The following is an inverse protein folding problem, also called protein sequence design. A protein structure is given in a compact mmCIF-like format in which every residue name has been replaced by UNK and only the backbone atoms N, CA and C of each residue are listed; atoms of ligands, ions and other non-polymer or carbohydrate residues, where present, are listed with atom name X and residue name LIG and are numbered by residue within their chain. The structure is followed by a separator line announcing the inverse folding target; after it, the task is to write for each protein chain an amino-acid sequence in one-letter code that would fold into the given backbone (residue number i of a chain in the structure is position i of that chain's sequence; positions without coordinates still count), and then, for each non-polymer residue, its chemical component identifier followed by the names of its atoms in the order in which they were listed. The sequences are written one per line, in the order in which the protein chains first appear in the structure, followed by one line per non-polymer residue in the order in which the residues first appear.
data_IF_939383257246
#
_entry.id   IF_939383257246
#
_cell.length_a   1.000
_cell.length_b   1.000
_cell.length_c   1.000
_cell.angle_alpha   90.00
_cell.angle_beta   90.00
_cell.angle_gamma   90.00
#
_symmetry.space_group_name_H-M   'P 1'
#
loop_
_entity.id
_entity.type
_entity.pdbx_description
1 polymer ?
#
# COMPACT_ATOMS: atom_id res chain seq x y z
N UNK A 1 35.58 -13.23 17.49
CA UNK A 1 33.48 -13.12 17.84
C UNK A 1 33.15 -13.12 16.37
N UNK A 2 33.06 -11.90 15.43
CA UNK A 2 33.36 -11.99 14.01
C UNK A 2 34.12 -13.03 13.21
N UNK A 3 35.41 -13.32 13.56
CA UNK A 3 36.50 -14.25 12.54
C UNK A 3 35.79 -15.37 12.36
N UNK A 4 36.15 -15.48 11.15
CA UNK A 4 35.43 -16.44 10.26
C UNK A 4 33.90 -16.71 9.34
N UNK A 5 32.93 -15.13 10.55
CA UNK A 5 32.21 -14.86 9.35
C UNK A 5 32.53 -14.26 7.83
N UNK A 6 31.59 -14.52 6.84
CA UNK A 6 31.54 -13.64 5.49
C UNK A 6 30.62 -12.32 5.83
N UNK A 7 31.62 -11.38 5.90
CA UNK A 7 30.71 -10.35 5.68
C UNK A 7 29.93 -9.95 4.79
N UNK A 8 29.93 -10.07 3.54
CA UNK A 8 29.26 -9.59 2.31
C UNK A 8 27.68 -10.44 2.53
N UNK A 9 28.11 -11.87 3.05
CA UNK A 9 26.80 -12.84 3.24
C UNK A 9 25.99 -12.14 4.58
N UNK A 10 26.67 -11.58 5.57
CA UNK A 10 26.31 -10.84 6.44
C UNK A 10 25.06 -9.23 6.01
N UNK A 11 25.81 -8.57 5.03
CA UNK A 11 25.56 -7.41 4.67
C UNK A 11 24.14 -7.48 3.65
N UNK A 12 24.55 -9.05 3.09
CA UNK A 12 23.11 -9.26 2.27
C UNK A 12 21.70 -9.86 2.47
N UNK A 13 22.81 -10.50 4.06
CA UNK A 13 21.12 -11.19 4.78
C UNK A 13 20.49 -9.52 5.67
N UNK A 14 21.27 -9.12 5.91
CA UNK A 14 20.52 -7.64 6.21
C UNK A 14 19.60 -6.87 5.53
N UNK A 15 20.14 -6.70 3.92
CA UNK A 15 19.78 -6.24 2.54
C UNK A 15 18.35 -6.69 2.54
N UNK A 16 18.13 -8.19 2.47
CA UNK A 16 17.09 -8.87 2.29
C UNK A 16 15.72 -8.89 2.91
N UNK A 17 16.68 -9.12 4.58
CA UNK A 17 15.40 -8.92 5.57
C UNK A 17 14.71 -7.35 5.28
N UNK A 18 15.84 -5.90 4.82
CA UNK A 18 15.34 -4.59 4.53
C UNK A 18 14.48 -4.67 3.61
N UNK A 19 14.78 -5.22 2.39
CA UNK A 19 13.95 -5.29 1.11
C UNK A 19 12.35 -6.09 0.94
N UNK A 20 12.67 -7.21 1.59
CA UNK A 20 11.48 -7.79 1.92
C UNK A 20 10.37 -7.07 2.76
N UNK A 21 11.39 -6.40 3.96
CA UNK A 21 10.37 -5.66 5.05
C UNK A 21 9.62 -4.85 4.41
N UNK A 22 10.25 -3.76 3.44
CA UNK A 22 9.94 -2.89 3.05
C UNK A 22 8.67 -2.99 1.60
N UNK A 23 8.72 -4.30 0.75
CA UNK A 23 7.79 -4.44 -0.30
C UNK A 23 6.17 -4.91 0.95
N UNK A 24 6.91 -6.06 1.74
CA UNK A 24 5.88 -6.48 2.84
C UNK A 24 4.99 -5.32 3.52
N UNK A 25 5.54 -4.38 3.85
CA UNK A 25 4.72 -3.18 4.52
C UNK A 25 4.72 -2.19 3.50
N UNK A 26 4.82 -2.27 2.60
CA UNK A 26 4.47 -1.62 1.29
C UNK A 26 3.10 -2.07 0.94
N UNK A 27 2.94 -3.24 0.72
CA UNK A 27 1.88 -4.13 0.44
C UNK A 27 0.66 -3.83 1.43
N UNK A 28 1.17 -4.16 2.75
CA UNK A 28 0.32 -4.02 4.23
C UNK A 28 -0.77 -2.46 3.50
N UNK A 29 0.37 -1.31 3.42
CA UNK A 29 -0.61 0.53 3.79
C UNK A 29 -1.39 0.09 2.73
N UNK A 30 -1.19 -0.41 1.47
CA UNK A 30 -2.08 -0.53 0.05
C UNK A 30 -3.25 -1.43 0.95
N UNK A 31 -3.76 -1.65 1.80
CA UNK A 31 -4.66 -2.93 2.30
C UNK A 31 -5.98 -2.12 2.28
N UNK A 32 -5.75 -0.74 3.20
CA UNK A 32 -6.88 0.22 3.48
C UNK A 32 -7.64 0.74 2.18
N UNK A 33 -6.96 1.00 1.01
CA UNK A 33 -6.78 1.87 -0.10
C UNK A 33 -7.97 1.22 -1.07
N UNK A 34 -7.86 -0.41 -1.09
CA UNK A 34 -9.36 -1.17 -1.65
C UNK A 34 -9.66 -2.25 -0.95
N UNK A 35 -11.18 -2.67 -1.46
CA UNK A 35 -11.94 -3.67 -0.72
C UNK A 35 -11.88 -4.95 -1.60
N UNK A 36 -11.69 -4.88 -2.79
CA UNK A 36 -11.37 -5.80 -3.40
C UNK A 36 -11.12 -7.10 -3.93
N UNK A 37 -9.13 -6.24 -3.42
CA UNK A 37 -7.72 -7.33 -3.29
C UNK A 37 -7.13 -7.37 -1.90
N UNK A 38 -8.07 -6.51 -0.72
CA UNK A 38 -8.31 -6.63 0.89
C UNK A 38 -6.98 -8.30 0.96
N UNK A 39 -7.49 -9.28 0.70
CA UNK A 39 -7.11 -10.82 0.89
C UNK A 39 -5.76 -10.89 0.42
N UNK A 40 -5.94 -10.59 -0.84
CA UNK A 40 -4.41 -10.82 -1.76
C UNK A 40 -3.58 -9.93 -1.53
N UNK A 41 -3.81 -8.94 -0.93
CA UNK A 41 -2.66 -7.76 -0.27
C UNK A 41 -2.18 -8.53 1.06
N UNK A 42 -2.73 -8.58 1.99
CA UNK A 42 -2.75 -9.19 3.08
C UNK A 42 -1.56 -10.19 3.03
N UNK A 43 -2.50 -11.35 2.18
CA UNK A 43 -1.41 -12.77 1.43
C UNK A 43 -0.20 -12.40 1.22
N UNK A 44 0.14 -11.71 0.15
CA UNK A 44 1.22 -11.28 -0.42
C UNK A 44 2.03 -10.43 0.43
N UNK A 45 1.41 -9.56 1.39
CA UNK A 45 2.48 -8.80 2.69
C UNK A 45 2.87 -9.74 3.20
N UNK A 46 2.18 -10.94 3.97
CA UNK A 46 2.46 -12.17 4.90
C UNK A 46 3.57 -12.48 4.60
N UNK A 47 3.46 -13.33 3.12
CA UNK A 47 4.28 -14.21 1.99
C UNK A 47 5.93 -13.78 1.99
N UNK A 48 5.95 -12.45 1.40
CA UNK A 48 7.10 -11.78 1.24
C UNK A 48 7.55 -11.50 2.64
N UNK A 49 7.03 -11.03 3.96
CA UNK A 49 7.73 -10.71 5.02
C UNK A 49 8.54 -12.30 5.55
N UNK A 50 6.90 -13.12 5.57
CA UNK A 50 7.64 -14.85 5.81
C UNK A 50 9.17 -15.18 5.15
N UNK A 51 8.93 -15.49 3.95
CA UNK A 51 9.78 -15.36 2.63
C UNK A 51 11.27 -15.00 3.34
N UNK A 52 10.72 -13.32 3.16
CA UNK A 52 12.28 -12.66 3.70
C UNK A 52 12.91 -13.02 5.16
N UNK A 53 11.89 -12.66 6.05
CA UNK A 53 12.91 -13.69 7.10
C UNK A 53 13.67 -14.63 6.92
N UNK A 54 12.81 -15.94 6.57
CA UNK A 54 13.73 -16.73 6.11
C UNK A 54 14.51 -17.13 5.34
N UNK A 55 14.44 -16.33 4.23
CA UNK A 55 15.97 -16.25 3.30
C UNK A 55 16.61 -15.65 4.42
N UNK A 56 16.45 -14.71 4.89
CA UNK A 56 17.79 -13.99 5.36
C UNK A 56 18.25 -14.63 6.96
N UNK A 57 17.13 -15.75 7.53
CA UNK A 57 18.31 -16.58 8.28
C UNK A 57 19.02 -17.65 7.65
N UNK A 58 18.68 -17.81 6.42
CA UNK A 58 19.75 -18.87 5.85
C UNK A 58 20.41 -18.43 5.08
N UNK A 59 20.80 -17.13 4.49
CA UNK A 59 21.55 -16.60 3.94
C UNK A 59 22.65 -16.07 5.63
N UNK A 60 21.95 -15.78 6.27
CA UNK A 60 22.92 -15.21 7.77
C UNK A 60 23.43 -16.67 8.73
N UNK A 61 22.98 -18.30 8.18
CA UNK A 61 23.34 -19.62 8.40
C UNK A 61 24.22 -19.65 7.31
N UNK A 62 24.62 -19.11 6.12
CA UNK A 62 26.06 -19.18 5.05
C UNK A 62 26.68 -18.46 5.31
N UNK A 63 26.46 -17.60 5.87
CA UNK A 63 27.44 -16.32 6.28
C UNK A 63 28.02 -16.98 7.74
N UNK A 64 28.27 -17.77 8.45
CA UNK A 64 28.39 -17.86 10.08
C UNK A 64 29.75 -19.22 9.47
N UNK A 65 30.68 -19.29 10.74
CA UNK A 65 31.60 -20.18 9.93
C UNK A 65 30.96 -21.37 11.09
N UNK A 66 30.06 -22.34 10.62
CA UNK A 66 29.94 -23.50 10.37
C UNK A 66 30.63 -24.47 10.12
N UNK A 67 30.57 -25.54 10.73
CA UNK A 67 31.74 -26.37 10.41
C UNK A 67 31.73 -27.15 9.22
N UNK A 68 32.45 -27.40 7.89
CA UNK A 68 32.51 -27.62 6.81
C UNK A 68 31.87 -29.05 6.70
N UNK A 69 31.55 -29.69 7.12
CA UNK A 69 31.03 -31.16 6.95
C UNK A 69 29.28 -30.99 7.43
N UNK A 70 28.92 -29.84 7.92
CA UNK A 70 28.02 -29.61 8.09
C UNK A 70 26.44 -29.09 6.74
N UNK A 71 26.23 -30.50 6.92
CA UNK A 71 24.26 -30.63 6.03
C UNK A 71 23.17 -30.17 6.69
N UNK A 72 22.24 -29.84 5.54
CA UNK A 72 21.07 -28.92 6.49
C UNK A 72 19.52 -30.49 6.17
N UNK A 73 19.23 -30.99 7.24
CA UNK A 73 17.83 -31.71 6.98
C UNK A 73 16.83 -30.53 7.07
N UNK A 74 16.17 -31.70 5.38
CA UNK A 74 15.37 -31.07 4.55
C UNK A 74 13.91 -31.23 5.65
N UNK A 75 13.24 -31.65 6.48
CA UNK A 75 12.28 -31.70 7.13
C UNK A 75 12.22 -30.52 8.11
N UNK A 76 13.40 -30.50 8.63
CA UNK A 76 13.51 -29.24 9.90
C UNK A 76 13.32 -27.92 9.08
N UNK A 77 13.84 -28.16 7.87
CA UNK A 77 14.31 -26.44 7.16
C UNK A 77 13.08 -26.72 6.77
N UNK A 78 12.13 -27.20 6.13
CA UNK A 78 10.92 -26.63 5.72
C UNK A 78 9.68 -26.70 6.45
N UNK A 79 10.09 -27.34 8.29
CA UNK A 79 9.09 -27.14 9.33
C UNK A 79 9.48 -25.89 9.45
N UNK A 80 10.93 -25.00 9.54
CA UNK A 80 11.16 -23.90 9.88
C UNK A 80 10.43 -22.65 9.53
N UNK A 81 10.44 -23.00 7.78
CA UNK A 81 9.33 -22.05 6.47
C UNK A 81 8.68 -21.78 7.21
N UNK A 82 7.66 -23.07 7.17
CA UNK A 82 6.11 -23.36 7.76
C UNK A 82 5.90 -22.38 8.95
N UNK A 83 6.57 -23.18 9.94
CA UNK A 83 6.56 -22.00 11.24
C UNK A 83 6.19 -20.40 10.97
N UNK A 84 7.30 -19.78 10.50
CA UNK A 84 7.21 -18.95 9.99
C UNK A 84 6.67 -18.12 9.25
N UNK A 85 5.91 -18.50 8.25
CA UNK A 85 4.83 -18.41 7.39
C UNK A 85 3.25 -18.28 7.83
N UNK A 86 3.62 -19.22 8.59
CA UNK A 86 1.81 -19.55 10.03
C UNK A 86 2.03 -18.58 10.92
N UNK A 87 2.86 -18.12 11.46
CA UNK A 87 2.89 -17.23 12.82
C UNK A 87 2.88 -15.70 11.78
N UNK A 88 3.58 -15.10 10.66
CA UNK A 88 2.99 -14.38 10.24
C UNK A 88 2.03 -13.96 10.03
N UNK A 89 1.53 -14.87 9.13
CA UNK A 89 0.50 -14.97 8.53
C UNK A 89 -0.94 -14.50 9.32
N UNK A 90 -0.78 -15.22 10.61
CA UNK A 90 -1.74 -15.17 11.46
C UNK A 90 -1.16 -14.03 12.31
N UNK A 91 -0.46 -14.04 12.68
CA UNK A 91 -0.73 -12.64 13.44
C UNK A 91 -0.80 -11.04 12.63
N UNK A 92 -0.17 -10.99 11.62
CA UNK A 92 -0.90 -9.80 10.85
C UNK A 92 -2.42 -10.00 10.23
N UNK A 93 -3.34 -11.21 10.40
CA UNK A 93 -4.82 -11.47 10.12
C UNK A 93 -5.38 -11.01 11.43
N UNK A 94 -4.63 -11.29 12.94
CA UNK A 94 -5.02 -10.51 14.12
C UNK A 94 -5.45 -9.99 14.46
N UNK A 95 -3.89 -8.99 13.54
CA UNK A 95 -4.01 -7.46 13.69
C UNK A 95 -4.73 -6.89 12.89
N UNK A 96 -5.12 -7.36 12.01
CA UNK A 96 -5.93 -6.80 10.59
C UNK A 96 -7.10 -6.46 10.93
N UNK A 97 -8.05 -7.65 11.80
CA UNK A 97 -9.46 -7.91 11.79
C UNK A 97 -10.48 -7.51 12.91
N UNK A 98 -9.85 -6.09 13.77
CA UNK A 98 -10.17 -5.71 14.91
C UNK A 98 -9.73 -4.13 15.29
N UNK A 99 -10.49 -3.75 16.07
CA UNK A 99 -9.87 -2.19 16.35
C UNK A 99 -8.53 -1.81 16.72
N UNK A 100 -7.85 -0.70 16.94
CA UNK A 100 -6.21 -0.51 17.34
C UNK A 100 -6.40 -0.70 18.65
N UNK A 101 -6.17 -1.59 18.89
CA UNK A 101 -6.29 -1.79 20.71
C UNK A 101 -4.79 -2.58 20.95
N UNK A 102 -3.98 -1.67 22.03
CA UNK A 102 -2.36 -1.96 22.52
C UNK A 102 -2.50 -3.33 22.82
N UNK A 103 -3.36 -3.97 23.23
CA UNK A 103 -3.16 -5.55 24.07
C UNK A 103 -3.19 -6.25 23.26
N UNK A 104 -4.16 -6.14 22.13
CA UNK A 104 -4.20 -7.12 20.79
C UNK A 104 -2.78 -6.73 19.89
N UNK A 105 -1.91 -6.08 19.72
CA UNK A 105 -1.00 -5.56 19.55
C UNK A 105 -0.04 -6.09 19.64
N UNK A 106 0.34 -6.49 21.12
CA UNK A 106 1.61 -6.73 22.40
C UNK A 106 0.81 -8.62 22.11
N UNK A 107 -0.45 -8.86 22.22
CA UNK A 107 -0.43 -10.24 22.22
C UNK A 107 0.26 -10.98 20.48
N UNK A 108 -0.36 -10.54 19.62
CA UNK A 108 -0.10 -10.65 18.24
C UNK A 108 2.01 -10.68 18.04
N UNK A 109 2.47 -9.20 18.80
CA UNK A 109 3.76 -9.36 18.94
C UNK A 109 4.61 -10.07 19.19
N UNK A 110 4.20 -11.22 20.69
CA UNK A 110 4.42 -12.11 21.43
C UNK A 110 4.40 -13.40 20.53
N UNK A 111 3.08 -13.26 19.81
CA UNK A 111 3.01 -14.62 18.73
C UNK A 111 3.98 -14.69 17.71
N UNK A 112 3.94 -13.47 17.34
CA UNK A 112 5.16 -13.50 15.58
C UNK A 112 6.23 -13.89 16.29
N UNK A 113 6.64 -12.96 17.25
CA UNK A 113 8.08 -13.15 18.19
C UNK A 113 8.84 -14.47 18.91
N UNK A 114 7.43 -15.50 19.32
CA UNK A 114 7.48 -15.99 19.35
C UNK A 114 8.20 -17.46 18.75
N UNK A 115 7.36 -17.34 17.20
CA UNK A 115 7.47 -17.77 16.01
C UNK A 115 8.38 -17.76 15.11
N UNK A 116 9.01 -16.76 15.37
CA UNK A 116 9.89 -15.69 14.74
C UNK A 116 11.29 -16.99 15.26
N UNK A 117 11.23 -16.50 16.75
CA UNK A 117 12.33 -17.58 17.41
C UNK A 117 12.41 -18.93 17.22
N UNK A 118 11.43 -19.59 17.20
CA UNK A 118 11.04 -21.23 17.11
C UNK A 118 11.63 -21.19 15.10
N UNK A 119 10.86 -20.30 14.52
CA UNK A 119 11.63 -20.66 13.29
C UNK A 119 13.27 -20.05 13.35
N UNK A 120 14.02 -19.47 13.99
CA UNK A 120 15.46 -19.57 14.04
C UNK A 120 15.82 -20.88 14.38
N UNK A 121 15.54 -21.42 16.02
CA UNK A 121 16.07 -22.75 16.02
C UNK A 121 15.96 -23.52 15.83
N UNK A 122 14.54 -23.79 15.41
CA UNK A 122 14.29 -25.23 14.69
C UNK A 122 15.07 -25.32 13.29
N UNK A 123 15.14 -24.28 12.45
CA UNK A 123 16.09 -23.85 11.63
C UNK A 123 17.78 -23.99 11.65
N UNK A 124 17.95 -23.60 12.75
CA UNK A 124 19.60 -24.28 13.38
C UNK A 124 19.29 -25.81 13.64
N UNK A 125 18.86 -26.21 14.07
CA UNK A 125 18.70 -27.76 14.39
C UNK A 125 18.27 -28.18 13.43
N UNK A 126 18.05 -28.10 12.69
CA UNK A 126 18.13 -28.75 11.33
C UNK A 126 19.89 -28.66 10.44
N UNK A 127 20.51 -28.37 11.19
CA UNK A 127 22.06 -28.83 10.70
C UNK A 127 22.14 -30.29 11.42
N UNK A 128 22.97 -31.04 11.03
CA UNK A 128 23.58 -32.09 11.29
C UNK A 128 25.11 -32.19 10.49
N UNK A 129 25.92 -33.02 11.76
CA UNK A 129 27.31 -33.52 11.45
C UNK A 129 27.73 -33.89 12.50
N UNK A 130 28.89 -33.77 12.50
CA UNK A 130 29.84 -34.64 13.91
C UNK A 130 30.23 -33.77 14.98
N UNK A 131 28.90 -32.82 15.02
CA UNK A 131 28.96 -31.75 16.08
C UNK A 131 27.44 -31.78 16.66
N UNK A 132 27.36 -31.42 18.18
CA UNK A 132 26.28 -30.94 18.92
C UNK A 132 26.23 -29.41 18.67
N UNK A 133 24.90 -29.03 18.73
CA UNK A 133 24.37 -27.40 18.69
C UNK A 133 24.21 -27.23 20.28
N UNK A 134 25.12 -26.61 21.11
CA UNK A 134 24.59 -25.90 22.38
C UNK A 134 24.42 -24.18 22.26
N UNK A 135 23.26 -24.52 22.92
CA UNK A 135 22.92 -22.33 23.22
C UNK A 135 22.85 -22.26 24.76
N UNK A 136 23.71 -20.67 25.10
CA UNK A 136 23.08 -19.94 25.95
C UNK A 136 22.29 -19.30 25.94
N UNK A 137 21.40 -20.44 27.34
CA UNK A 137 20.03 -19.70 27.35
C UNK A 137 19.95 -18.13 27.31
N UNK A 138 20.76 -17.21 28.28
CA UNK A 138 20.46 -15.51 28.34
C UNK A 138 20.67 -15.17 26.86
N UNK A 139 21.50 -15.73 25.50
CA UNK A 139 21.22 -14.92 24.70
C UNK A 139 19.54 -15.59 23.79
N UNK A 140 19.25 -16.88 24.10
CA UNK A 140 18.08 -17.33 23.83
C UNK A 140 17.26 -16.38 24.12
N UNK A 141 16.98 -15.72 25.22
CA UNK A 141 15.98 -15.19 26.00
C UNK A 141 16.12 -13.30 25.59
N UNK A 142 17.21 -13.04 25.33
CA UNK A 142 17.78 -11.67 24.59
C UNK A 142 17.12 -11.75 23.42
N UNK A 143 17.66 -12.79 22.52
CA UNK A 143 17.02 -13.26 20.94
C UNK A 143 15.52 -13.07 21.20
N UNK A 144 14.89 -13.76 22.19
CA UNK A 144 13.03 -14.09 22.42
C UNK A 144 12.70 -12.06 22.52
N UNK A 145 13.68 -11.55 23.11
CA UNK A 145 12.92 -10.47 23.45
C UNK A 145 13.47 -9.95 22.23
N UNK A 146 14.25 -9.64 21.49
CA UNK A 146 14.67 -8.37 20.46
C UNK A 146 13.45 -9.23 19.16
N UNK A 147 13.43 -10.29 19.51
CA UNK A 147 11.85 -10.66 18.23
C UNK A 147 11.26 -10.39 19.04
N UNK A 148 10.39 -10.01 19.62
CA UNK A 148 8.84 -9.81 20.50
C UNK A 148 9.23 -8.06 20.26
N UNK A 149 10.12 -7.59 20.01
CA UNK A 149 9.91 -6.16 20.11
C UNK A 149 9.85 -5.70 18.86
N UNK A 150 10.80 -6.43 17.73
CA UNK A 150 10.95 -6.53 16.27
C UNK A 150 9.31 -6.82 16.11
N UNK A 151 9.01 -7.58 16.26
CA UNK A 151 7.19 -8.08 15.65
C UNK A 151 5.98 -6.84 16.45
N UNK A 152 6.36 -6.41 17.34
CA UNK A 152 5.71 -5.16 17.75
C UNK A 152 5.65 -3.99 16.90
N UNK A 153 7.41 -3.66 17.23
CA UNK A 153 7.39 -2.32 16.58
C UNK A 153 7.11 -3.08 14.94
N UNK A 154 6.98 -4.10 13.87
CA UNK A 154 6.46 -4.29 13.02
C UNK A 154 5.14 -4.41 12.55
N UNK A 155 4.49 -4.89 13.45
CA UNK A 155 2.95 -4.60 13.31
C UNK A 155 2.15 -3.25 13.39
N UNK A 156 3.04 -2.37 14.08
CA UNK A 156 3.15 -1.15 14.48
C UNK A 156 3.05 -0.03 12.93
N UNK A 157 4.27 -0.42 12.60
CA UNK A 157 4.58 -0.15 11.11
C UNK A 157 3.77 -0.74 10.26
N UNK A 158 3.19 -1.69 10.03
CA UNK A 158 2.05 -2.68 9.33
C UNK A 158 0.73 -1.67 9.76
N UNK A 159 0.56 -1.22 10.90
CA UNK A 159 -0.97 -0.17 11.15
C UNK A 159 -0.52 1.04 10.98
N UNK A 160 0.32 1.66 11.09
CA UNK A 160 1.14 2.83 10.98
C UNK A 160 1.00 3.34 9.26
N UNK A 161 -0.09 4.36 8.74
CA UNK A 161 0.05 4.99 7.01
C UNK A 161 0.84 5.86 7.28
N UNK A 162 1.90 4.91 6.90
CA UNK A 162 3.66 5.21 6.11
C UNK A 162 3.45 5.35 4.69
N UNK A 163 4.28 6.09 4.28
CA UNK A 163 4.59 6.47 2.55
C UNK A 163 5.77 6.89 2.24
N UNK A 164 6.29 6.79 1.21
CA UNK A 164 7.68 7.24 0.61
C UNK A 164 8.61 6.79 2.18
N UNK A 165 9.74 7.94 2.71
CA UNK A 165 10.87 7.97 3.28
C UNK A 165 10.48 7.39 4.82
N UNK A 166 9.35 7.51 5.53
CA UNK A 166 9.09 6.71 6.62
C UNK A 166 8.82 4.87 6.53
N UNK A 167 7.68 4.77 5.77
CA UNK A 167 8.00 3.60 5.32
C UNK A 167 9.77 2.58 5.16
N UNK A 168 10.83 3.53 4.57
CA UNK A 168 12.09 2.90 4.42
C UNK A 168 12.66 3.07 5.72
N UNK A 169 12.75 3.87 6.35
CA UNK A 169 13.07 3.82 7.68
C UNK A 169 12.44 2.90 8.49
N UNK A 170 11.14 2.18 8.53
CA UNK A 170 10.59 1.57 9.47
C UNK A 170 10.87 0.09 8.78
N UNK A 171 11.38 -0.44 7.34
CA UNK A 171 11.91 -1.61 6.72
C UNK A 171 13.45 -1.38 7.07
N UNK A 172 13.85 -0.45 7.30
CA UNK A 172 15.61 -0.40 7.66
C UNK A 172 15.73 -0.76 9.15
N UNK A 173 14.85 -0.67 9.73
CA UNK A 173 14.61 -0.85 11.80
C UNK A 173 14.03 -2.00 11.38
N UNK A 174 13.13 -2.24 11.19
CA UNK A 174 12.72 -4.00 11.06
C UNK A 174 13.50 -5.04 10.62
N UNK A 175 14.47 -4.56 9.54
CA UNK A 175 15.27 -5.66 8.87
C UNK A 175 16.78 -5.50 9.71
N UNK A 176 17.24 -4.74 10.82
CA UNK A 176 17.87 -4.39 11.75
C UNK A 176 16.97 -5.08 12.99
N UNK A 177 16.25 -5.46 13.14
CA UNK A 177 15.53 -5.84 14.25
C UNK A 177 15.38 -7.26 14.06
N UNK A 178 15.22 -7.96 12.75
CA UNK A 178 15.33 -9.10 13.18
C UNK A 178 16.35 -9.61 12.77
N UNK A 179 17.60 -9.30 11.82
CA UNK A 179 18.76 -10.01 11.70
C UNK A 179 19.03 -9.64 12.90
N UNK A 180 19.40 -8.65 13.94
CA UNK A 180 19.60 -8.66 15.25
C UNK A 180 19.05 -9.72 16.40
N UNK A 181 18.05 -10.12 16.56
CA UNK A 181 17.86 -11.37 16.84
C UNK A 181 18.07 -12.46 15.70
N UNK A 182 18.36 -12.72 15.13
CA UNK A 182 19.63 -14.09 14.37
C UNK A 182 20.88 -14.02 14.65
N UNK A 183 20.96 -12.64 14.39
CA UNK A 183 23.15 -12.80 15.42
C UNK A 183 23.11 -12.69 16.44
N UNK A 184 21.93 -12.25 17.28
CA UNK A 184 21.80 -12.63 19.02
C UNK A 184 21.91 -14.06 19.41
N UNK A 185 21.19 -14.75 18.52
CA UNK A 185 20.73 -16.00 18.86
C UNK A 185 22.59 -16.92 18.25
N UNK A 186 23.19 -16.74 17.13
CA UNK A 186 23.78 -17.27 16.71
C UNK A 186 25.15 -16.63 17.87
N UNK A 187 25.19 -15.43 18.35
CA UNK A 187 26.09 -15.55 19.07
C UNK A 187 26.20 -16.24 20.70
N UNK A 188 25.25 -16.86 21.23
CA UNK A 188 25.27 -18.02 21.46
C UNK A 188 25.06 -19.25 22.06
N UNK A 189 25.14 -19.55 20.58
CA UNK A 189 26.04 -20.89 19.98
C UNK A 189 27.08 -21.20 19.56
N UNK A 190 27.36 -22.26 20.28
CA UNK A 190 28.28 -23.25 20.44
C UNK A 190 28.67 -24.40 19.65
N UNK A 191 29.45 -25.00 18.84
CA UNK A 191 29.10 -26.42 18.02
C UNK A 191 30.28 -26.85 18.61
N UNK A 192 30.20 -28.53 19.67
CA UNK A 192 30.93 -29.13 20.45
C UNK A 192 30.77 -30.02 19.65
N UNK A 193 32.44 -31.15 19.82
CA UNK A 193 32.27 -32.12 19.28
C UNK A 193 31.14 -33.38 19.44
N UNK A 194 30.54 -34.17 18.31
CA UNK A 194 29.26 -34.87 18.62
C UNK A 194 30.37 -36.29 19.27
N UNK A 195 29.57 -36.21 20.36
CA UNK A 195 29.92 -37.67 21.30
C UNK A 195 28.84 -38.66 20.50
N UNK A 196 29.56 -39.78 20.53
CA UNK A 196 29.25 -41.41 20.15
C UNK A 196 27.71 -41.42 20.12
N UNK A 197 26.82 -40.75 20.48
CA UNK A 197 25.96 -40.64 21.25
C UNK A 197 24.75 -40.24 19.73
N UNK A 198 24.78 -39.32 19.07
CA UNK A 198 24.35 -38.43 17.75
C UNK A 198 24.32 -39.51 16.78
N UNK A 199 24.76 -40.47 16.58
CA UNK A 199 25.19 -41.38 15.77
C UNK A 199 23.09 -42.14 15.36
N UNK A 200 22.47 -41.67 15.01
CA UNK A 200 20.84 -41.89 15.15
C UNK A 200 20.15 -40.62 14.25
N UNK A 201 20.72 -40.48 12.74
CA UNK A 201 19.56 -40.08 11.96
C UNK A 201 20.07 -40.78 10.14
N UNK A 202 20.58 -42.16 9.99
CA UNK A 202 21.41 -42.21 8.84
C UNK A 202 20.15 -42.69 7.82
N UNK A 203 19.47 -41.54 7.74
CA UNK A 203 18.19 -42.24 6.95
C UNK A 203 17.27 -40.84 6.36
N UNK A 204 17.35 -39.91 6.92
CA UNK A 204 16.77 -38.43 6.44
C UNK A 204 17.15 -37.66 5.35
N UNK A 205 16.13 -37.35 4.86
CA UNK A 205 16.54 -36.37 3.38
C UNK A 205 17.75 -34.73 3.54
N UNK A 206 18.90 -35.02 3.41
CA UNK A 206 19.61 -33.61 3.57
C UNK A 206 19.64 -33.37 1.93
N UNK A 207 20.43 -31.78 2.35
CA UNK A 207 20.72 -30.88 1.30
C UNK A 207 22.23 -30.21 2.09
N UNK A 208 23.02 -30.47 1.12
CA UNK A 208 24.46 -30.19 1.28
C UNK A 208 24.33 -28.09 0.77
N UNK A 209 25.02 -27.56 1.80
CA UNK A 209 25.26 -25.95 1.19
C UNK A 209 24.94 -25.83 -0.13
N UNK A 210 26.06 -26.48 -0.15
CA UNK A 210 25.66 -26.30 -2.22
C UNK A 210 24.55 -26.64 -2.90
N UNK A 211 23.97 -27.42 -2.84
CA UNK A 211 22.84 -27.37 -2.92
C UNK A 211 21.36 -26.10 -2.38
N UNK A 212 21.85 -25.93 -1.38
CA UNK A 212 20.80 -24.62 -0.99
C UNK A 212 21.49 -23.48 -1.20
N UNK A 213 22.47 -23.14 -1.55
CA UNK A 213 22.64 -22.08 -2.01
C UNK A 213 21.78 -21.45 -3.24
N UNK A 214 22.10 -22.14 -3.96
CA UNK A 214 21.27 -21.83 -5.09
C UNK A 214 19.57 -21.54 -5.20
N UNK A 215 19.04 -21.99 -3.86
CA UNK A 215 17.90 -22.04 -3.62
C UNK A 215 17.47 -20.91 -2.97
N UNK A 216 18.48 -20.79 -2.34
CA UNK A 216 18.65 -19.19 -1.53
C UNK A 216 18.87 -18.12 -2.01
N UNK A 217 19.35 -18.23 -3.37
CA UNK A 217 19.61 -17.36 -4.11
C UNK A 217 18.66 -16.90 -5.00
N UNK A 218 17.74 -18.32 -5.35
CA UNK A 218 16.53 -17.84 -6.41
C UNK A 218 15.59 -16.71 -5.56
N UNK A 219 15.67 -17.38 -4.33
CA UNK A 219 14.60 -16.31 -3.44
C UNK A 219 14.50 -14.96 -3.22
N UNK A 220 16.22 -14.70 -3.15
CA UNK A 220 16.57 -13.48 -3.13
C UNK A 220 16.27 -12.88 -4.12
N UNK A 221 16.60 -13.50 -5.21
CA UNK A 221 16.06 -12.94 -6.71
C UNK A 221 14.71 -12.62 -6.89
N UNK A 222 13.77 -13.51 -6.44
CA UNK A 222 12.29 -13.10 -6.38
C UNK A 222 11.65 -11.72 -5.07
N UNK A 223 12.66 -11.72 -3.84
CA UNK A 223 12.64 -10.77 -3.22
C UNK A 223 12.40 -9.44 -3.68
N UNK A 224 14.41 -9.11 -4.10
CA UNK A 224 14.73 -7.96 -5.11
C UNK A 224 13.61 -7.85 -6.28
N UNK A 225 13.06 -8.68 -6.93
CA UNK A 225 12.35 -8.47 -8.31
C UNK A 225 11.02 -8.25 -8.01
N UNK A 226 10.72 -8.40 -6.43
CA UNK A 226 9.03 -7.85 -6.23
C UNK A 226 9.39 -6.80 -5.51
N UNK A 227 10.78 -6.34 -4.83
CA UNK A 227 11.28 -5.03 -3.99
C UNK A 227 10.92 -3.97 -5.45
N UNK A 228 11.77 -4.23 -6.58
CA UNK A 228 11.78 -3.32 -7.75
C UNK A 228 10.92 -3.42 -8.52
N UNK A 229 9.37 -4.19 -8.55
CA UNK A 229 7.97 -4.45 -8.78
C UNK A 229 7.25 -3.11 -8.44
N UNK A 230 7.62 -3.20 -6.97
CA UNK A 230 6.96 -2.40 -5.60
C UNK A 230 7.52 -1.06 -5.90
N UNK A 231 8.13 -0.79 -6.36
CA UNK A 231 9.02 0.41 -7.02
C UNK A 231 8.29 1.11 -8.33
N UNK A 232 8.20 0.42 -8.74
CA UNK A 232 7.53 0.97 -10.53
C UNK A 232 6.21 1.49 -9.68
N UNK A 233 5.99 2.91 -10.30
CA UNK A 233 5.05 3.82 -9.96
C UNK A 233 4.04 3.34 -10.56
N UNK A 234 2.50 3.22 -10.39
CA UNK A 234 1.54 2.71 -11.18
C UNK A 234 1.15 4.06 -12.06
N UNK A 235 0.70 3.99 -13.63
CA UNK A 235 1.19 5.06 -14.13
C UNK A 235 0.38 5.70 -13.56
N UNK A 236 0.93 7.57 -13.05
CA UNK A 236 -0.08 8.57 -12.64
C UNK A 236 -0.77 9.28 -13.60
N UNK A 237 -1.98 8.56 -13.92
CA UNK A 237 -2.40 9.98 -14.72
C UNK A 237 -2.28 11.19 -13.81
N UNK A 238 -1.33 11.96 -14.78
CA UNK A 238 -0.99 13.16 -14.54
C UNK A 238 -1.73 14.06 -14.19
N UNK A 239 -1.65 14.21 -12.61
CA UNK A 239 -1.92 15.24 -11.84
C UNK A 239 -1.25 16.67 -12.21
N UNK A 240 -1.90 17.49 -13.20
CA UNK A 240 -0.61 18.96 -13.07
C UNK A 240 -0.93 19.93 -12.24
N UNK A 241 0.03 20.55 -11.98
CA UNK A 241 0.53 21.63 -10.34
C UNK A 241 -0.48 22.09 -10.39
N UNK A 242 -1.02 22.28 -9.54
CA UNK A 242 -1.66 23.26 -8.57
C UNK A 242 -1.00 25.18 -8.56
N UNK A 243 -0.98 25.56 -9.31
CA UNK A 243 -1.04 27.24 -9.42
C UNK A 243 -2.01 28.09 -8.57
N UNK A 244 -1.85 28.60 -7.89
CA UNK A 244 -2.17 29.73 -7.12
C UNK A 244 -3.84 29.81 -6.63
N UNK A 245 -4.18 28.92 -5.31
CA UNK A 245 -5.04 29.98 -4.28
C UNK A 245 -5.24 31.40 -4.53
N UNK A 246 -5.70 31.93 -4.89
CA UNK A 246 -6.18 33.37 -4.21
C UNK A 246 -7.27 33.44 -3.15
N UNK A 247 -7.41 34.37 -2.10
CA UNK A 247 -8.40 34.37 -1.48
C UNK A 247 -9.68 34.68 -1.30
N UNK A 248 -10.79 33.93 -0.72
CA UNK A 248 -12.12 34.19 -0.88
C UNK A 248 -12.22 35.29 0.39
N UNK A 249 -13.40 36.13 -0.60
CA UNK A 249 -13.32 37.33 0.42
C UNK A 249 -14.28 37.54 1.25
N UNK A 250 -14.75 38.38 2.35
CA UNK A 250 -15.63 39.29 3.25
C UNK A 250 -15.11 40.49 3.58
N UNK A 251 -15.79 41.51 3.57
CA UNK A 251 -17.43 41.88 3.99
C UNK A 251 -17.15 43.14 3.18
N UNK A 252 -18.36 44.09 2.95
CA UNK A 252 -18.82 45.38 2.42
C UNK A 252 -19.18 46.04 4.27
N UNK A 253 -18.25 47.20 4.51
CA UNK A 253 -18.69 48.53 4.85
C UNK A 253 -18.81 49.75 4.63
N UNK A 254 -18.87 50.85 4.82
CA UNK A 254 -18.44 52.06 4.23
C UNK A 254 -18.68 53.05 5.69
N UNK A 255 -18.48 53.94 5.67
CA UNK A 255 -17.61 55.04 5.00
C UNK A 255 -16.54 56.07 5.70
N UNK A 256 -16.01 56.84 5.55
CA UNK A 256 -15.37 58.11 5.86
C UNK A 256 -13.53 58.19 5.26
N UNK A 257 -13.81 59.30 4.74
CA UNK A 257 -12.09 60.39 4.86
C UNK A 257 -10.89 60.10 4.70
N UNK A 258 -9.97 60.98 3.59
CA UNK A 258 -8.68 61.49 3.49
C UNK A 258 -7.53 60.44 4.07
N UNK A 259 -6.59 60.96 3.21
CA UNK A 259 -5.66 61.65 2.76
C UNK A 259 -4.64 61.23 1.73
N UNK A 260 -3.96 62.39 1.09
CA UNK A 260 -2.95 62.42 -0.16
C UNK A 260 -1.97 61.55 -0.34
N UNK A 261 -1.18 61.58 -0.90
CA UNK A 261 0.65 61.61 -1.82
C UNK A 261 0.66 59.59 -1.98
N UNK A 262 1.68 59.79 -3.06
CA UNK A 262 2.46 60.81 -3.84
C UNK A 262 3.80 59.68 -4.24
N UNK A 263 3.58 59.71 -6.08
CA UNK A 263 4.74 58.89 -6.53
C UNK A 263 5.02 57.72 -7.18
N UNK A 264 4.29 57.35 -8.39
CA UNK A 264 5.31 56.84 -9.27
C UNK A 264 6.03 56.06 -8.88
N UNK A 265 6.02 54.60 -9.75
CA UNK A 265 6.88 54.03 -10.81
C UNK A 265 6.43 52.86 -11.59
N UNK A 266 5.83 52.77 -12.80
CA UNK A 266 6.10 51.59 -14.20
C UNK A 266 5.80 50.16 -13.45
N UNK A 267 5.03 49.72 -14.01
CA UNK A 267 5.06 49.07 -15.76
C UNK A 267 3.76 47.99 -15.77
N UNK A 268 3.15 48.37 -17.30
CA UNK A 268 2.01 47.53 -17.72
C UNK A 268 1.79 46.53 -17.23
N UNK A 269 0.56 45.93 -17.51
CA UNK A 269 -0.05 44.57 -17.74
C UNK A 269 -1.52 45.56 -17.66
N UNK A 270 -2.26 45.24 -19.30
CA UNK A 270 -3.51 45.69 -19.24
C UNK A 270 -4.34 44.59 -19.03
N UNK A 271 -5.46 45.65 -18.18
CA UNK A 271 -6.55 44.76 -17.89
C UNK A 271 -7.17 45.65 -18.42
N UNK A 272 -8.72 45.23 -18.64
CA UNK A 272 -9.82 44.92 -19.50
C UNK A 272 -10.94 45.71 -18.17
N UNK A 273 -11.20 47.22 -18.01
CA UNK A 273 -11.88 47.53 -17.24
C UNK A 273 -13.68 47.02 -17.58
N UNK A 274 -14.26 47.65 -16.77
CA UNK A 274 -15.56 47.02 -16.28
C UNK A 274 -16.28 47.56 -17.11
N UNK A 275 -16.86 47.48 -18.68
CA UNK A 275 -17.94 47.94 -19.08
C UNK A 275 -19.35 47.62 -18.24
N UNK A 276 -20.01 48.46 -17.53
CA UNK A 276 -21.36 48.65 -16.79
C UNK A 276 -22.34 47.43 -17.64
N UNK A 277 -23.38 47.44 -17.39
CA UNK A 277 -24.86 47.00 -16.77
C UNK A 277 -25.47 46.77 -18.66
N UNK A 278 -25.11 44.92 -18.94
CA UNK A 278 -26.15 44.17 -19.22
C UNK A 278 -26.05 43.03 -18.68
N UNK A 279 -27.17 42.30 -18.74
CA UNK A 279 -27.49 40.95 -17.91
C UNK A 279 -26.39 40.23 -18.04
N UNK A 280 -25.49 39.42 -17.31
CA UNK A 280 -24.73 38.36 -17.13
C UNK A 280 -25.42 37.51 -18.11
N UNK A 281 -24.65 37.07 -19.05
CA UNK A 281 -25.12 35.79 -20.71
C UNK A 281 -24.94 35.14 -19.90
N UNK A 282 -26.27 34.39 -19.67
CA UNK A 282 -27.02 33.26 -19.30
C UNK A 282 -25.64 32.42 -19.77
N UNK A 283 -24.81 31.60 -18.97
CA UNK A 283 -23.28 30.62 -19.33
C UNK A 283 -24.03 29.83 -20.50
N UNK A 284 -23.54 30.08 -21.62
CA UNK A 284 -23.65 29.41 -23.08
C UNK A 284 -23.80 27.74 -22.91
N UNK A 285 -24.75 26.81 -22.70
CA UNK A 285 -24.57 25.81 -22.31
C UNK A 285 -23.40 24.74 -23.43
N UNK A 286 -22.42 23.95 -22.65
CA UNK A 286 -20.91 23.73 -23.64
C UNK A 286 -21.31 22.40 -24.29
N UNK A 287 -21.60 22.37 -25.53
CA UNK A 287 -21.66 21.35 -26.31
C UNK A 287 -20.46 20.64 -26.15
N UNK A 288 -19.08 20.84 -25.68
CA UNK A 288 -18.00 20.26 -25.48
C UNK A 288 -17.13 20.28 -24.14
N UNK A 289 -17.05 19.66 -23.53
CA UNK A 289 -16.11 19.88 -21.94
C UNK A 289 -15.19 19.62 -22.59
N UNK A 290 -13.98 20.36 -22.18
CA UNK A 290 -12.63 20.61 -22.17
C UNK A 290 -12.21 19.46 -21.15
N UNK A 291 -11.03 18.41 -21.72
CA UNK A 291 -9.87 17.51 -21.14
C UNK A 291 -8.73 17.72 -21.20
N UNK A 292 -7.27 17.63 -20.10
CA UNK A 292 -5.90 18.06 -20.23
C UNK A 292 -5.84 16.63 -20.98
N UNK A 293 -4.89 16.87 -21.88
CA UNK A 293 -4.70 15.84 -22.52
C UNK A 293 -2.47 16.36 -22.81
N UNK A 294 -1.56 15.67 -23.10
CA UNK A 294 -0.22 15.68 -23.01
C UNK A 294 0.40 17.04 -23.25
N UNK A 295 -0.17 17.20 -24.52
CA UNK A 295 -0.32 18.45 -25.68
C UNK A 295 -1.25 19.22 -25.57
N UNK A 296 -1.87 19.41 -24.86
CA UNK A 296 -2.67 20.69 -24.35
C UNK A 296 -4.16 19.98 -23.92
N UNK A 297 -5.15 21.17 -24.69
CA UNK A 297 -6.31 21.00 -24.20
C UNK A 297 -7.53 20.05 -25.08
N UNK A 298 -8.12 18.74 -24.80
CA UNK A 298 -8.91 18.11 -26.17
C UNK A 298 -10.36 18.77 -25.27
N UNK A 299 -11.05 18.95 -26.60
CA UNK A 299 -12.97 19.11 -26.37
C UNK A 299 -13.58 18.15 -26.54
N UNK A 300 -13.67 17.45 -25.55
CA UNK A 300 -14.88 15.73 -25.71
C UNK A 300 -16.19 16.82 -25.66
N UNK A 301 -17.37 16.30 -27.32
CA UNK A 301 -18.67 16.21 -27.18
C UNK A 301 -18.89 15.68 -26.06
N UNK A 302 -20.11 16.78 -25.76
CA UNK A 302 -20.94 16.52 -24.28
C UNK A 302 -21.90 15.34 -24.62
N UNK A 303 -21.95 14.76 -25.62
CA UNK A 303 -23.03 13.47 -26.25
C UNK A 303 -22.01 12.40 -26.00
N UNK A 304 -20.79 11.96 -25.94
CA UNK A 304 -19.40 11.08 -25.09
C UNK A 304 -19.57 11.02 -23.98
N UNK A 305 -19.82 11.62 -23.05
CA UNK A 305 -19.62 12.24 -21.43
C UNK A 305 -20.57 11.31 -20.80
N UNK A 306 -20.25 10.00 -20.20
CA UNK A 306 -21.17 9.29 -19.52
C UNK A 306 -21.15 9.77 -18.01
N UNK A 307 -19.68 10.42 -17.46
CA UNK A 307 -20.25 10.88 -15.92
C UNK A 307 -19.08 11.58 -15.45
N UNK A 308 -19.00 12.80 -14.90
CA UNK A 308 -17.95 13.36 -14.07
C UNK A 308 -18.02 13.61 -12.95
N UNK A 309 -16.81 12.69 -12.51
CA UNK A 309 -16.59 12.91 -11.17
C UNK A 309 -15.46 13.89 -10.34
N UNK A 310 -15.87 14.46 -9.14
CA UNK A 310 -14.94 14.94 -8.50
C UNK A 310 -14.47 14.37 -7.03
N UNK A 311 -12.81 14.47 -7.55
CA UNK A 311 -12.19 13.82 -6.20
C UNK A 311 -10.95 14.74 -5.59
N UNK A 312 -11.03 14.93 -4.42
CA UNK A 312 -10.41 16.57 -3.36
C UNK A 312 -10.35 17.28 -4.64
N UNK A 313 -9.56 18.12 -5.10
CA UNK A 313 -9.48 19.14 -6.15
C UNK A 313 -9.70 19.00 -7.67
N UNK A 314 -9.90 18.00 -8.15
CA UNK A 314 -9.95 17.93 -9.36
C UNK A 314 -11.26 17.30 -9.85
N UNK A 315 -11.46 17.34 -10.99
CA UNK A 315 -12.63 16.46 -12.26
C UNK A 315 -12.22 15.77 -13.11
N UNK A 316 -12.89 14.40 -12.97
CA UNK A 316 -12.45 13.63 -14.19
C UNK A 316 -14.12 13.53 -15.31
N UNK A 317 -13.80 13.56 -16.34
CA UNK A 317 -14.73 13.17 -17.29
C UNK A 317 -14.37 11.62 -17.99
N UNK A 318 -15.50 10.85 -17.83
CA UNK A 318 -15.69 9.51 -17.96
C UNK A 318 -16.27 9.64 -18.97
N UNK A 319 -15.91 9.33 -20.92
CA UNK A 319 -16.41 9.14 -21.87
C UNK A 319 -16.71 7.41 -21.89
N UNK A 320 -16.55 6.65 -21.45
CA UNK A 320 -17.04 5.10 -21.56
C UNK A 320 -16.10 4.72 -21.97
N UNK A 321 -14.88 4.71 -22.18
CA UNK A 321 -13.91 3.98 -22.41
C UNK A 321 -12.53 4.46 -21.35
N UNK A 322 -12.22 5.63 -20.59
CA UNK A 322 -11.40 6.03 -20.46
C UNK A 322 -11.57 7.48 -19.26
N UNK A 323 -11.31 7.85 -18.06
CA UNK A 323 -11.26 8.94 -17.47
C UNK A 323 -10.13 10.00 -17.90
N UNK A 324 -10.73 10.86 -17.95
CA UNK A 324 -9.73 12.08 -18.45
C UNK A 324 -9.80 13.52 -17.28
N UNK A 325 -8.92 14.47 -17.18
CA UNK A 325 -9.07 15.28 -15.88
C UNK A 325 -9.84 16.52 -16.80
N UNK A 326 -10.97 17.34 -16.27
CA UNK A 326 -11.26 18.62 -16.85
C UNK A 326 -11.02 19.74 -15.89
N UNK A 327 -10.22 20.90 -16.41
CA UNK A 327 -10.31 21.78 -15.40
C UNK A 327 -11.27 22.52 -15.15
N UNK A 328 -12.37 22.43 -15.39
CA UNK A 328 -13.82 22.88 -14.05
C UNK A 328 -13.87 22.12 -13.37
N UNK A 329 -14.54 22.60 -12.59
CA UNK A 329 -15.50 22.21 -10.95
C UNK A 329 -16.09 21.32 -11.09
N UNK A 330 -17.13 20.57 -11.03
CA UNK A 330 -18.00 19.86 -10.84
C UNK A 330 -19.11 21.13 -10.50
N UNK A 331 -19.32 21.79 -9.73
CA UNK A 331 -20.12 23.33 -9.80
C UNK A 331 -20.33 23.63 -10.87
N UNK A 332 -18.99 24.27 -11.61
CA UNK A 332 -19.03 24.49 -13.16
C UNK A 332 -19.18 23.66 -14.19
N UNK A 333 -19.20 22.17 -14.28
CA UNK A 333 -19.60 21.50 -14.93
C UNK A 333 -20.97 21.48 -14.77
N UNK A 334 -21.78 21.15 -13.70
CA UNK A 334 -23.17 21.49 -13.57
C UNK A 334 -24.23 22.20 -14.09
N UNK A 335 -23.14 23.54 -14.19
CA UNK A 335 -23.87 24.74 -14.64
C UNK A 335 -23.76 24.88 -16.23
N UNK A 336 -23.04 24.16 -16.36
CA UNK A 336 -22.28 24.41 -18.01
C UNK A 336 -22.90 23.58 -19.20
N UNK A 337 -23.50 22.13 -18.30
CA UNK A 337 -24.08 20.86 -19.46
C UNK A 337 -25.39 21.17 -19.12
N UNK A 338 -25.90 20.39 -20.16
CA UNK A 338 -27.13 20.14 -20.21
C UNK A 338 -28.27 19.45 -19.20
N UNK A 339 -28.97 20.15 -18.22
CA UNK A 339 -29.50 19.54 -17.10
C UNK A 339 -30.64 18.45 -17.85
N UNK A 340 -31.59 18.44 -18.69
CA UNK A 340 -32.15 17.81 -19.54
C UNK A 340 -31.39 15.80 -19.46
N UNK A 341 -29.94 16.15 -19.69
CA UNK A 341 -28.93 14.71 -20.18
C UNK A 341 -28.33 14.41 -19.08
N UNK A 342 -27.57 15.56 -17.91
CA UNK A 342 -26.85 15.36 -16.83
C UNK A 342 -27.69 15.67 -15.33
N UNK A 343 -27.13 14.58 -15.14
CA UNK A 343 -27.54 15.02 -13.18
C UNK A 343 -26.72 14.80 -12.14
N UNK A 344 -27.02 15.80 -11.20
CA UNK A 344 -25.27 15.39 -10.08
C UNK A 344 -26.59 14.28 -9.46
N UNK A 345 -26.08 13.01 -9.25
CA UNK A 345 -26.41 12.27 -8.33
C UNK A 345 -25.68 11.84 -6.63
N UNK A 346 -24.35 12.49 -6.65
CA UNK A 346 -23.67 12.69 -5.73
C UNK A 346 -22.99 14.19 -5.34
N UNK A 347 -22.91 14.47 -4.29
CA UNK A 347 -21.73 15.63 -3.75
C UNK A 347 -20.90 15.66 -5.00
N UNK A 348 -20.37 14.72 -5.27
CA UNK A 348 -19.08 14.54 -5.97
C UNK A 348 -19.30 13.67 -7.88
N UNK A 349 -20.69 13.17 -8.08
CA UNK A 349 -21.01 12.67 -9.03
C UNK A 349 -22.32 13.35 -9.86
N UNK A 350 -21.54 13.80 -11.31
CA UNK A 350 -22.41 13.77 -11.98
C UNK A 350 -22.65 12.64 -13.48
N UNK A 351 -24.12 12.32 -14.04
CA UNK A 351 -24.16 11.28 -14.54
C UNK A 351 -25.03 11.54 -16.08
N UNK A 352 -24.75 11.22 -17.02
CA UNK A 352 -25.52 11.17 -18.26
C UNK A 352 -26.21 10.30 -18.51
N UNK A 353 -27.89 10.46 -17.99
CA UNK A 353 -28.72 9.65 -17.75
C UNK A 353 -29.42 8.50 -18.74
N UNK A 354 -28.79 9.23 -20.19
CA UNK A 354 -28.96 8.75 -20.93
C UNK A 354 -28.04 7.12 -21.63
N UNK A 355 -27.03 7.28 -20.91
CA UNK A 355 -26.08 6.17 -20.60
C UNK A 355 -26.19 5.12 -19.23
N UNK A 356 -27.46 5.50 -18.64
CA UNK A 356 -27.42 4.23 -17.52
C UNK A 356 -28.22 3.22 -17.97
N UNK A 357 -27.55 1.54 -17.60
CA UNK A 357 -28.13 0.60 -18.18
C UNK A 357 -28.72 0.11 -16.84
N UNK A 358 -28.24 0.14 -16.09
CA UNK A 358 -28.97 -0.44 -14.57
C UNK A 358 -28.66 0.38 -13.33
N UNK A 359 -30.36 0.36 -12.32
CA UNK A 359 -29.95 0.95 -10.92
C UNK A 359 -30.24 0.35 -9.96
N UNK A 360 -29.23 0.04 -8.99
CA UNK A 360 -29.64 -1.02 -7.88
C UNK A 360 -29.19 -0.45 -6.13
N UNK A 361 -30.32 -0.66 -4.87
CA UNK A 361 -29.71 -0.47 -3.96
C UNK A 361 -28.86 -1.12 -3.60
N UNK A 362 -27.96 -0.13 -2.79
CA UNK A 362 -26.96 -0.82 -1.82
C UNK A 362 -26.47 0.28 -0.71
N UNK A 363 -26.79 -0.55 0.42
CA UNK A 363 -26.92 0.41 1.76
C UNK A 363 -28.12 1.27 1.71
N UNK A 364 -27.95 2.75 2.39
CA UNK A 364 -28.89 3.51 2.41
C UNK A 364 -28.68 4.78 0.87
N UNK A 365 -27.98 3.93 0.19
CA UNK A 365 -28.02 4.55 -1.28
C UNK A 365 -28.45 3.77 -2.31
N UNK A 366 -28.28 4.36 -3.54
CA UNK A 366 -28.02 2.99 -4.83
C UNK A 366 -26.67 3.49 -5.35
N UNK A 367 -26.71 2.90 -6.27
CA UNK A 367 -25.68 2.75 -7.06
C UNK A 367 -26.22 2.63 -9.12
N UNK A 368 -25.69 3.54 -10.00
CA UNK A 368 -25.97 3.13 -10.99
C UNK A 368 -24.70 2.28 -11.76
N UNK A 369 -25.41 1.51 -12.78
CA UNK A 369 -23.98 1.07 -13.71
C UNK A 369 -24.03 1.90 -14.98
N UNK A 370 -22.87 2.48 -16.04
CA UNK A 370 -23.45 3.50 -17.02
C UNK A 370 -22.23 1.76 -18.25
N UNK A 371 -23.38 2.30 -19.04
CA UNK A 371 -22.71 1.31 -20.49
C UNK A 371 -21.88 1.61 -20.33
N UNK A 372 -20.93 1.24 -21.58
CA UNK A 372 -19.51 1.48 -22.05
C UNK A 372 -18.76 0.35 -22.53
N UNK A 373 -17.52 0.42 -22.83
CA UNK A 373 -16.26 -0.25 -23.54
C UNK A 373 -15.82 -0.80 -21.76
N UNK A 374 -15.70 0.23 -20.75
CA UNK A 374 -15.40 -0.45 -19.32
C UNK A 374 -16.99 0.45 -19.06
N UNK A 375 -17.49 -0.67 -18.46
CA UNK A 375 -18.71 -0.26 -17.51
C UNK A 375 -18.23 0.17 -15.97
N UNK A 376 -18.37 1.85 -15.49
CA UNK A 376 -18.61 1.90 -14.40
C UNK A 376 -19.79 1.86 -13.44
N UNK A 377 -19.38 1.90 -12.66
CA UNK A 377 -20.55 2.37 -11.12
C UNK A 377 -20.53 3.78 -10.49
N UNK A 378 -21.13 4.24 -10.51
CA UNK A 378 -21.44 5.46 -9.50
C UNK A 378 -22.36 5.66 -8.57
N UNK A 379 -21.98 6.19 -7.47
CA UNK A 379 -22.79 6.00 -6.27
C UNK A 379 -24.21 7.27 -6.46
N UNK A 380 -25.20 7.10 -6.02
CA UNK A 380 -26.45 8.08 -5.68
C UNK A 380 -26.61 7.83 -4.21
N UNK A 381 -26.48 9.58 -3.70
CA UNK A 381 -26.91 9.90 -2.89
C UNK A 381 -28.45 9.42 -2.52
N UNK A 382 -28.79 8.95 -1.84
CA UNK A 382 -29.93 9.07 -0.78
C UNK A 382 -31.04 10.21 -1.19
N UNK A 383 -30.72 11.68 -1.05
CA UNK A 383 -31.37 12.41 -1.13
C UNK A 383 -31.70 12.50 -3.27
N UNK A 384 -31.13 11.96 -3.96
CA UNK A 384 -30.85 11.96 -5.42
C UNK A 384 -31.59 10.67 -5.96
N UNK A 385 -32.00 10.03 -5.28
CA UNK A 385 -32.25 8.46 -5.87
C UNK A 385 -33.56 8.64 -6.32
N UNK A 386 -35.11 9.52 -5.54
CA UNK A 386 -36.36 9.83 -6.49
C UNK A 386 -35.93 10.78 -7.63
N UNK A 387 -34.80 12.04 -7.94
CA UNK A 387 -34.80 12.44 -8.87
C UNK A 387 -34.18 11.36 -10.06
N UNK A 388 -33.72 10.77 -9.98
CA UNK A 388 -32.49 9.23 -10.98
C UNK A 388 -33.67 8.75 -11.25
N UNK A 389 -34.09 8.34 -10.43
CA UNK A 389 -35.44 7.28 -10.78
C UNK A 389 -36.38 8.08 -11.47
N UNK A 390 -37.02 8.79 -11.34
CA UNK A 390 -37.95 10.39 -11.94
C UNK A 390 -37.25 10.24 -14.08
N UNK A 391 -36.12 10.47 -13.64
CA UNK A 391 -35.28 10.77 -14.99
C UNK A 391 -35.17 9.72 -15.65
N UNK A 392 -34.80 8.60 -15.51
CA UNK A 392 -34.67 7.11 -15.78
C UNK A 392 -36.09 6.58 -16.39
N UNK A 393 -37.27 6.93 -15.97
CA UNK A 393 -38.66 7.08 -16.19
C UNK A 393 -39.00 6.04 -15.51
N UNK A 394 -38.77 5.24 -14.50
CA UNK A 394 -39.35 4.71 -13.23
C UNK A 394 -40.01 4.94 -12.59
N UNK A 395 -40.87 5.39 -12.61
CA UNK A 395 -41.99 5.95 -11.85
C UNK A 395 -42.40 5.24 -11.00
N UNK A 396 -42.58 5.67 -9.30
CA UNK A 396 -43.38 4.05 -8.18
C UNK A 396 -43.45 3.04 -8.43
N UNK A 397 -42.99 1.86 -8.40
CA UNK A 397 -43.12 0.89 -8.12
C UNK A 397 -41.64 -0.44 -8.65
N UNK A 398 -41.65 -0.95 -7.50
CA UNK A 398 -41.65 -2.10 -6.60
C UNK A 398 -40.71 -2.26 -5.63
N UNK A 399 -40.74 -1.96 -4.53
CA UNK A 399 -40.15 -2.61 -3.45
C UNK A 399 -40.45 -4.34 -3.74
N UNK A 400 -39.21 -4.99 -3.96
CA UNK A 400 -38.89 -6.48 -3.53
C UNK A 400 -37.12 -6.37 -3.52
#
# INVERSE_FOLDING_TARGET
MFAGHNFQLVALSVAIAITGGYTGFGLAARVRGTRRSRRMLLAGAAGLLAVSIWTMHFVGMLAAPIPTDAVYLVLPTIVSFLICALVVGVSLFFVSIGPDSNPRIAASALLLGLGIVSMHYVGVHGLAGNFAVEHDIRFVLLAGAIAVGAGYGGLRIFLARHGGTRLLLSAVAFGIAVSGMHYTAMLGMRFVPGGHAHMAMDGGLSASPQVLAPIVALLCFLIVASFLLFLVPEPRLQSLPAMASGPSGRELDDPGLADIDGRDRHANVVQPLPLGGLGQPRPARAGKVPVEVPDGTQLIDAAEIRSIRANAHYTYVHDGARERLSPWSISQAEAALDAEIFVRVHRSHIVAVQHVTLIRKEGDGAVVELGGLSPHRVPVSRAKIAEVKARLGLLHGISR
#
